data_IF_984105243741
#
_entry.id   IF_984105243741
#
_cell.length_a   1.000
_cell.length_b   1.000
_cell.length_c   1.000
_cell.angle_alpha   90.00
_cell.angle_beta   90.00
_cell.angle_gamma   90.00
#
_symmetry.space_group_name_H-M   'P 1'
#
loop_
_entity.id
_entity.type
_entity.pdbx_description
1 polymer ?
#
# COMPACT_ATOMS: atom_id res chain seq x y z
N UNK A 1 11.67 39.79 -22.66
CA UNK A 1 11.07 38.53 -22.54
C UNK A 1 9.79 38.37 -22.16
N UNK A 2 9.13 38.07 -22.72
CA UNK A 2 7.36 38.46 -22.16
C UNK A 2 6.80 37.81 -21.04
N UNK A 3 6.55 38.04 -20.13
CA UNK A 3 6.25 37.31 -18.72
C UNK A 3 4.64 36.68 -19.20
N UNK A 4 4.59 35.42 -19.67
CA UNK A 4 3.48 34.72 -19.73
C UNK A 4 2.57 34.83 -18.85
N UNK A 5 1.47 35.41 -19.01
CA UNK A 5 0.69 35.43 -17.54
C UNK A 5 0.13 34.58 -17.25
N UNK A 6 0.77 33.66 -15.63
CA UNK A 6 0.34 32.68 -14.96
C UNK A 6 -0.90 32.48 -15.37
N UNK A 7 -1.97 32.97 -15.11
CA UNK A 7 -3.75 33.19 -15.74
C UNK A 7 -4.04 32.26 -16.88
N UNK A 8 -2.97 32.78 -18.31
CA UNK A 8 -3.31 32.36 -19.60
C UNK A 8 -3.02 30.93 -19.74
N UNK A 9 -2.22 30.07 -18.61
CA UNK A 9 -2.16 28.87 -18.98
C UNK A 9 -2.47 27.83 -18.66
N UNK A 10 -3.87 27.70 -17.69
CA UNK A 10 -5.04 27.36 -16.96
C UNK A 10 -5.97 27.15 -18.20
N UNK A 11 -5.88 27.71 -19.23
CA UNK A 11 -7.28 27.74 -20.16
C UNK A 11 -6.83 27.08 -21.27
N UNK A 12 -5.30 26.46 -21.54
CA UNK A 12 -4.92 25.46 -22.39
C UNK A 12 -4.93 24.37 -21.72
N UNK A 13 -4.75 23.92 -20.43
CA UNK A 13 -4.10 22.62 -20.09
C UNK A 13 -5.60 21.91 -20.10
N UNK A 14 -6.34 20.83 -20.26
CA UNK A 14 -7.36 20.43 -20.19
C UNK A 14 -6.88 18.25 -19.13
N UNK A 15 -8.08 18.01 -18.55
CA UNK A 15 -7.62 17.00 -18.17
C UNK A 15 -7.91 15.45 -19.46
N UNK A 16 -7.93 16.12 -20.14
CA UNK A 16 -7.61 14.76 -21.17
C UNK A 16 -5.84 14.85 -21.70
N UNK A 17 -5.00 16.04 -22.01
CA UNK A 17 -3.60 16.25 -21.57
C UNK A 17 -2.86 16.02 -20.56
N UNK A 18 -3.20 15.77 -19.21
CA UNK A 18 -2.94 15.34 -17.95
C UNK A 18 -2.67 13.58 -17.88
N UNK A 19 -4.38 13.48 -18.07
CA UNK A 19 -4.29 11.45 -18.48
C UNK A 19 -3.20 10.75 -19.68
N UNK A 20 -3.42 11.53 -20.47
CA UNK A 20 -2.34 11.33 -21.29
C UNK A 20 -1.31 11.51 -20.87
N UNK A 21 -0.65 12.60 -20.75
CA UNK A 21 0.42 12.64 -20.37
C UNK A 21 1.41 11.39 -18.74
N UNK A 22 0.67 10.78 -17.96
CA UNK A 22 0.10 9.79 -17.12
C UNK A 22 0.23 8.23 -17.51
N UNK A 23 -0.36 8.36 -19.07
CA UNK A 23 -0.65 6.51 -19.29
C UNK A 23 1.25 6.99 -19.69
N UNK A 24 1.03 7.81 -20.82
CA UNK A 24 2.69 7.95 -21.24
C UNK A 24 3.87 7.58 -20.61
N UNK A 25 3.96 8.46 -19.30
CA UNK A 25 5.28 8.32 -18.18
C UNK A 25 4.86 6.75 -17.61
N UNK A 26 3.65 6.32 -17.30
CA UNK A 26 4.09 5.09 -16.84
C UNK A 26 4.19 3.43 -17.58
N UNK A 27 3.70 4.01 -18.95
CA UNK A 27 4.03 2.87 -19.87
C UNK A 27 5.32 2.94 -20.68
N UNK A 28 5.70 4.19 -20.74
CA UNK A 28 7.40 4.75 -21.17
C UNK A 28 7.08 4.40 -22.69
N UNK A 29 6.21 3.95 -23.28
CA UNK A 29 5.75 3.75 -24.56
C UNK A 29 4.57 4.11 -25.44
N UNK A 30 4.81 5.21 -26.33
CA UNK A 30 3.43 5.89 -26.86
C UNK A 30 2.06 4.71 -27.18
N UNK A 31 2.61 3.45 -28.22
CA UNK A 31 1.51 2.61 -28.23
C UNK A 31 1.09 2.13 -27.63
N UNK A 32 1.73 1.33 -26.32
CA UNK A 32 1.11 0.88 -24.92
C UNK A 32 -0.21 2.08 -24.31
N UNK A 33 0.59 3.15 -24.31
CA UNK A 33 -0.31 4.00 -23.59
C UNK A 33 -1.27 4.27 -24.33
N UNK A 34 -1.57 4.19 -26.21
CA UNK A 34 -2.50 4.45 -26.44
C UNK A 34 -3.87 3.53 -26.70
N UNK A 35 -3.03 2.22 -26.23
CA UNK A 35 -3.74 0.92 -26.14
C UNK A 35 -4.95 0.39 -24.68
N UNK A 36 -3.68 1.39 -23.90
CA UNK A 36 -4.52 1.09 -22.25
C UNK A 36 -5.42 2.30 -22.27
N UNK A 37 -5.70 3.68 -23.12
CA UNK A 37 -6.27 4.74 -23.37
C UNK A 37 -7.57 4.74 -24.37
N UNK A 38 -7.30 3.51 -24.61
CA UNK A 38 -8.25 2.98 -26.20
C UNK A 38 -8.52 3.89 -27.23
N UNK A 39 -7.24 4.58 -27.71
CA UNK A 39 -6.92 5.73 -28.70
C UNK A 39 -6.16 5.46 -29.50
N UNK A 40 -6.10 5.42 -30.82
CA UNK A 40 -4.66 6.02 -31.97
C UNK A 40 -3.81 6.74 -31.08
N UNK A 41 -2.70 6.28 -31.72
CA UNK A 41 -1.06 6.78 -31.31
C UNK A 41 -0.97 8.13 -31.65
N UNK A 42 -1.45 8.58 -33.28
CA UNK A 42 -1.68 9.77 -33.30
C UNK A 42 -1.96 10.94 -32.49
N UNK A 43 -2.72 10.92 -32.32
CA UNK A 43 -3.46 11.79 -31.31
C UNK A 43 -3.21 12.08 -30.53
N UNK A 44 -2.37 10.87 -29.41
CA UNK A 44 -2.02 11.18 -28.36
C UNK A 44 -0.37 11.54 -28.32
N UNK A 45 0.47 11.63 -29.50
CA UNK A 45 1.26 12.12 -29.55
C UNK A 45 1.45 13.62 -29.90
N UNK A 46 -0.15 14.10 -30.54
CA UNK A 46 -0.41 15.02 -30.86
C UNK A 46 -0.88 16.13 -29.19
N UNK A 47 -1.40 15.47 -28.65
CA UNK A 47 -2.17 16.25 -27.09
C UNK A 47 -0.80 16.11 -26.36
N UNK A 48 0.42 15.08 -26.71
CA UNK A 48 1.57 15.34 -25.36
C UNK A 48 2.63 16.61 -26.39
N UNK A 49 2.65 17.03 -27.64
CA UNK A 49 3.27 17.90 -28.10
C UNK A 49 2.66 19.44 -27.52
N UNK A 50 1.27 19.54 -27.29
CA UNK A 50 0.50 20.69 -27.11
C UNK A 50 0.63 20.76 -25.72
N UNK A 51 0.81 19.70 -24.87
CA UNK A 51 1.18 19.72 -23.27
C UNK A 51 2.57 20.29 -23.21
N UNK A 52 3.58 19.89 -24.02
CA UNK A 52 4.85 20.29 -23.68
C UNK A 52 5.32 22.11 -24.55
N UNK A 53 4.38 22.18 -25.21
CA UNK A 53 4.59 23.40 -25.81
C UNK A 53 4.09 24.49 -24.83
N UNK A 54 2.66 24.00 -24.37
CA UNK A 54 2.38 24.96 -23.02
C UNK A 54 2.76 25.12 -21.82
N UNK A 55 3.40 24.01 -21.59
CA UNK A 55 4.31 23.70 -20.13
C UNK A 55 5.94 24.45 -20.73
N UNK A 56 6.03 24.74 -21.96
CA UNK A 56 7.35 25.34 -22.54
C UNK A 56 8.90 24.65 -22.01
N UNK A 57 8.57 23.49 -22.16
CA UNK A 57 9.62 22.32 -21.82
C UNK A 57 8.93 20.65 -22.38
N UNK A 58 10.44 19.94 -22.99
CA UNK A 58 9.55 18.70 -23.37
C UNK A 58 9.44 17.97 -22.06
N UNK A 59 8.82 16.88 -21.82
CA UNK A 59 8.73 16.19 -20.41
C UNK A 59 9.07 14.87 -20.84
N UNK A 60 8.95 14.58 -22.32
CA UNK A 60 9.53 13.37 -22.67
C UNK A 60 10.93 13.59 -23.58
N UNK A 61 12.02 12.86 -23.13
CA UNK A 61 13.25 12.27 -24.33
C UNK A 61 12.69 11.06 -25.31
N UNK A 62 12.80 11.29 -26.68
CA UNK A 62 12.21 10.26 -27.62
C UNK A 62 13.25 10.13 -28.46
N UNK A 63 13.89 8.34 -28.50
CA UNK A 63 14.28 8.56 -29.47
C UNK A 63 13.74 7.32 -30.16
N UNK A 64 14.51 6.47 -31.36
CA UNK A 64 13.62 5.89 -31.91
C UNK A 64 13.43 4.35 -31.10
N UNK A 65 14.41 4.29 -29.90
CA UNK A 65 13.86 3.09 -29.23
C UNK A 65 13.80 2.76 -27.66
N UNK A 66 13.52 4.80 -27.72
CA UNK A 66 13.16 4.31 -25.90
C UNK A 66 12.32 5.63 -25.75
N UNK A 67 11.67 5.62 -24.75
CA UNK A 67 11.02 7.22 -24.07
C UNK A 67 11.24 7.59 -22.90
N UNK A 68 11.94 7.99 -22.44
CA UNK A 68 12.02 8.44 -20.75
C UNK A 68 11.44 9.64 -20.41
N UNK A 69 11.26 9.97 -19.11
CA UNK A 69 10.80 11.57 -18.83
C UNK A 69 12.01 12.10 -18.59
N UNK A 70 12.13 13.25 -18.94
CA UNK A 70 12.99 14.63 -18.78
C UNK A 70 12.74 14.97 -17.20
N UNK A 71 14.00 15.76 -16.65
CA UNK A 71 13.68 16.32 -15.28
C UNK A 71 12.27 16.89 -14.56
N UNK A 72 11.77 17.59 -15.75
CA UNK A 72 10.52 18.66 -15.94
C UNK A 72 9.44 17.53 -16.11
N UNK A 73 9.63 16.39 -16.90
CA UNK A 73 8.56 15.12 -17.22
C UNK A 73 8.24 14.49 -15.68
N UNK A 74 9.62 14.53 -15.19
CA UNK A 74 9.81 13.93 -13.44
C UNK A 74 8.82 14.96 -12.43
N UNK A 75 9.24 16.04 -12.80
CA UNK A 75 8.25 17.18 -11.54
C UNK A 75 7.09 17.62 -11.88
N UNK A 76 6.70 17.33 -13.23
CA UNK A 76 5.22 17.33 -13.67
C UNK A 76 4.57 16.49 -13.46
N UNK A 77 4.95 15.03 -13.01
CA UNK A 77 4.73 13.91 -12.96
C UNK A 77 3.48 13.74 -11.96
N UNK A 78 4.39 13.95 -10.49
CA UNK A 78 3.57 14.15 -9.03
C UNK A 78 2.54 15.14 -9.38
N UNK A 79 3.15 16.48 -9.45
CA UNK A 79 1.65 17.50 -9.73
C UNK A 79 0.58 16.97 -9.79
N UNK A 80 0.87 16.56 -11.47
CA UNK A 80 -0.58 15.81 -12.41
C UNK A 80 -1.22 14.93 -11.84
N UNK A 81 -0.48 14.08 -11.29
CA UNK A 81 -1.24 12.75 -10.68
C UNK A 81 -2.31 13.53 -9.14
N UNK A 82 -1.77 14.02 -8.23
CA UNK A 82 -2.06 14.78 -7.44
C UNK A 82 -3.98 15.70 -7.98
N UNK A 83 -3.59 16.55 -8.80
CA UNK A 83 -4.74 17.12 -9.95
C UNK A 83 -5.47 16.14 -9.94
N UNK A 84 -5.24 14.98 -10.90
CA UNK A 84 -6.42 14.18 -11.62
C UNK A 84 -6.72 13.03 -10.35
N UNK A 85 -6.26 13.34 -9.19
CA UNK A 85 -6.78 12.67 -7.95
C UNK A 85 -7.54 13.40 -7.20
N UNK A 86 -7.52 14.90 -7.44
CA UNK A 86 -8.49 15.88 -6.62
C UNK A 86 -9.90 15.75 -7.45
N UNK A 87 -9.30 15.85 -8.86
CA UNK A 87 -10.59 15.60 -10.05
C UNK A 87 -11.58 15.03 -9.53
N UNK A 88 -11.09 13.56 -9.27
CA UNK A 88 -11.84 12.47 -9.08
C UNK A 88 -12.24 12.81 -7.77
N UNK A 89 -11.64 12.62 -6.90
CA UNK A 89 -12.17 13.06 -5.52
C UNK A 89 -13.55 14.12 -5.54
N UNK A 90 -13.58 15.41 -6.16
CA UNK A 90 -14.86 16.38 -6.40
C UNK A 90 -15.72 15.38 -6.78
N UNK A 91 -15.55 14.78 -7.84
CA UNK A 91 -16.82 14.40 -8.57
C UNK A 91 -17.05 13.60 -7.58
N UNK A 92 -16.62 12.18 -6.78
CA UNK A 92 -16.96 11.11 -5.88
C UNK A 92 -17.80 12.18 -5.09
N UNK A 93 -17.50 13.21 -4.82
CA UNK A 93 -18.18 13.95 -3.18
C UNK A 93 -19.32 14.43 -3.83
N UNK A 94 -19.22 15.41 -5.04
CA UNK A 94 -20.41 15.53 -5.26
C UNK A 94 -21.87 14.67 -5.44
N UNK A 95 -21.63 13.25 -6.24
CA UNK A 95 -22.27 12.03 -6.62
C UNK A 95 -23.11 11.51 -5.03
N UNK A 96 -21.71 11.35 -3.90
CA UNK A 96 -22.55 10.74 -3.14
C UNK A 96 -23.18 12.01 -2.07
N UNK A 97 -23.08 13.49 -2.37
CA UNK A 97 -23.50 14.35 -2.04
C UNK A 97 -25.28 14.16 -2.82
N UNK A 98 -25.32 14.42 -3.68
CA UNK A 98 -26.53 13.81 -4.55
C UNK A 98 -27.62 12.60 -3.72
N UNK A 99 -26.70 11.38 -3.31
CA UNK A 99 -27.33 10.39 -2.92
C UNK A 99 -27.54 10.60 -1.51
N UNK A 100 -27.67 12.08 -0.98
CA UNK A 100 -27.72 11.89 0.49
C UNK A 100 -26.48 11.56 1.68
N UNK A 101 -25.57 11.04 1.05
CA UNK A 101 -23.97 10.56 1.50
C UNK A 101 -23.51 11.86 1.87
N UNK A 102 -23.06 12.11 2.74
CA UNK A 102 -22.58 13.44 4.08
C UNK A 102 -21.31 13.49 3.83
N UNK A 103 -20.44 12.72 3.51
CA UNK A 103 -18.90 11.87 3.76
C UNK A 103 -18.50 10.79 3.70
N UNK A 104 -17.20 10.78 2.75
CA UNK A 104 -16.72 10.02 2.03
C UNK A 104 -15.46 9.79 3.08
N UNK A 105 -14.42 8.36 2.89
CA UNK A 105 -13.93 7.97 3.84
C UNK A 105 -13.18 6.57 3.53
N UNK A 106 -11.95 7.15 2.23
CA UNK A 106 -11.09 6.27 1.98
C UNK A 106 -10.10 5.57 2.58
N UNK A 107 -10.57 4.33 3.16
CA UNK A 107 -9.17 3.73 3.65
C UNK A 107 -8.45 2.89 2.91
N UNK A 108 -7.31 2.71 2.92
CA UNK A 108 -6.22 2.14 2.42
C UNK A 108 -5.75 0.63 3.31
N UNK A 109 -5.61 -0.26 3.14
CA UNK A 109 -5.21 -1.21 3.84
C UNK A 109 -4.40 -2.18 3.18
N UNK A 110 -3.80 -2.76 4.17
CA UNK A 110 -3.11 -4.36 3.38
C UNK A 110 -3.39 -5.59 4.22
N UNK A 111 -3.59 -6.74 3.51
CA UNK A 111 -4.58 -8.10 3.77
C UNK A 111 -3.77 -8.49 5.32
N UNK A 112 -2.84 -7.80 5.81
CA UNK A 112 -2.22 -8.32 7.41
C UNK A 112 -3.27 -7.46 8.23
N UNK A 113 -3.90 -5.72 8.01
CA UNK A 113 -4.15 -4.89 8.50
C UNK A 113 -5.82 -5.57 8.58
N UNK A 114 -6.23 -6.67 7.54
CA UNK A 114 -7.52 -7.10 7.51
C UNK A 114 -7.61 -8.27 8.44
N UNK A 115 -6.57 -9.13 8.54
CA UNK A 115 -6.15 -9.72 9.74
C UNK A 115 -6.40 -9.44 11.35
N UNK A 116 -5.75 -8.32 11.35
CA UNK A 116 -4.93 -7.66 12.43
C UNK A 116 -5.42 -6.60 12.68
N UNK A 117 -6.63 -6.00 12.90
CA UNK A 117 -7.54 -5.09 13.53
C UNK A 117 -8.53 -4.61 13.03
N UNK A 118 -7.86 -4.13 11.33
CA UNK A 118 -8.90 -3.26 10.30
C UNK A 118 -10.53 -3.93 10.86
N UNK A 119 -11.28 -4.58 11.02
CA UNK A 119 -12.56 -5.30 11.39
C UNK A 119 -12.98 -4.65 12.38
N UNK A 120 -12.30 -4.86 13.01
CA UNK A 120 -12.71 -3.76 15.01
C UNK A 120 -13.18 -2.29 14.38
N UNK A 121 -12.31 -2.01 13.82
CA UNK A 121 -12.09 -0.82 13.78
C UNK A 121 -13.43 0.39 12.92
N UNK A 122 -13.32 -0.31 11.62
CA UNK A 122 -14.63 -0.88 10.60
C UNK A 122 -16.01 -0.85 11.34
N UNK A 123 -16.16 -1.78 11.72
CA UNK A 123 -17.20 -2.43 12.84
C UNK A 123 -17.91 -1.35 13.60
N UNK A 124 -16.71 -0.73 14.30
CA UNK A 124 -16.95 0.38 15.87
C UNK A 124 -17.41 2.01 14.75
N UNK A 125 -16.39 1.74 13.68
CA UNK A 125 -16.85 3.52 13.03
C UNK A 125 -17.94 3.16 12.32
N UNK A 126 -18.67 2.57 11.67
CA UNK A 126 -20.16 2.09 10.44
C UNK A 126 -21.20 2.28 11.80
N UNK A 127 -20.93 2.05 12.97
CA UNK A 127 -21.67 1.54 14.20
C UNK A 127 -22.11 3.67 14.08
N UNK A 128 -20.94 3.60 14.53
CA UNK A 128 -21.34 5.51 15.17
C UNK A 128 -21.04 6.30 14.26
N UNK A 129 -20.88 6.61 13.17
CA UNK A 129 -21.21 7.04 11.82
C UNK A 129 -21.36 6.59 10.62
N UNK A 130 -22.60 5.89 10.52
CA UNK A 130 -23.57 5.27 9.70
C UNK A 130 -23.84 6.14 8.15
N UNK A 131 -23.61 7.39 8.40
CA UNK A 131 -23.74 7.86 7.13
C UNK A 131 -22.41 8.63 6.55
N UNK A 132 -21.89 7.62 6.70
CA UNK A 132 -20.20 8.10 6.43
C UNK A 132 -19.96 7.25 4.93
N UNK A 133 -19.72 7.05 4.02
CA UNK A 133 -19.52 5.96 2.87
C UNK A 133 -17.91 5.73 3.10
N UNK A 134 -17.65 4.34 3.38
CA UNK A 134 -16.18 3.83 3.51
C UNK A 134 -15.99 3.20 2.21
N UNK A 135 -14.79 3.66 1.25
CA UNK A 135 -14.02 3.24 0.64
C UNK A 135 -12.94 2.43 0.97
N UNK A 136 -12.86 1.00 0.25
CA UNK A 136 -11.82 0.05 1.18
C UNK A 136 -10.93 -0.14 -0.14
N UNK A 137 -9.53 -0.24 0.18
CA UNK A 137 -8.76 0.13 -1.09
C UNK A 137 -7.59 -1.41 -0.59
N UNK A 138 -7.87 -2.11 -1.01
CA UNK A 138 -6.34 -3.30 -0.46
C UNK A 138 -5.34 -3.14 -1.15
N UNK A 139 -4.21 -2.95 -0.85
CA UNK A 139 -2.56 -2.90 -1.07
C UNK A 139 -1.54 -2.94 -0.91
N UNK A 140 -0.22 -3.24 -1.25
CA UNK A 140 1.00 -3.48 -0.80
C UNK A 140 1.16 -2.20 0.23
N UNK A 141 1.76 -2.55 1.40
CA UNK A 141 2.27 -0.99 2.23
C UNK A 141 3.02 0.23 1.30
N UNK A 142 3.75 -0.22 0.32
CA UNK A 142 3.92 0.56 -0.67
C UNK A 142 3.08 1.54 -1.26
N UNK A 143 2.24 0.51 -2.00
CA UNK A 143 1.22 1.22 -2.63
C UNK A 143 0.28 1.73 -2.28
N UNK A 144 0.27 1.95 -0.61
CA UNK A 144 -1.10 2.64 0.20
C UNK A 144 0.06 3.77 0.23
N UNK A 145 1.16 3.99 0.99
CA UNK A 145 1.89 5.05 0.97
C UNK A 145 1.92 5.83 -0.30
N UNK A 146 2.13 5.42 -1.41
CA UNK A 146 2.07 5.83 -2.84
C UNK A 146 0.24 6.41 -3.20
N UNK A 147 -0.89 5.78 -2.55
CA UNK A 147 -2.16 6.19 -2.74
C UNK A 147 -2.26 7.19 -1.25
N UNK A 148 -1.51 7.85 -0.16
CA UNK A 148 -1.66 8.52 0.46
C UNK A 148 -0.78 10.04 -0.33
N UNK A 149 0.17 9.86 -0.38
CA UNK A 149 0.75 10.67 -1.18
C UNK A 149 -0.13 11.09 -2.20
N UNK A 150 -0.58 10.56 -3.60
CA UNK A 150 -1.62 10.33 -3.93
C UNK A 150 -3.07 11.58 -4.02
N UNK A 151 -3.10 11.49 -3.01
CA UNK A 151 -4.73 12.09 -2.17
C UNK A 151 -5.16 10.75 -2.65
N UNK A 152 -5.18 9.46 -3.10
CA UNK A 152 -5.74 8.52 -3.87
C UNK A 152 -6.81 8.02 -2.12
N UNK A 153 -5.90 8.16 -0.93
CA UNK A 153 -6.36 7.43 0.20
C UNK A 153 -6.23 8.53 0.74
N UNK A 154 -7.24 8.51 2.35
CA UNK A 154 -6.98 9.72 2.81
C UNK A 154 -6.49 8.78 4.60
N UNK A 155 -6.70 7.45 4.72
CA UNK A 155 -6.13 7.18 5.89
C UNK A 155 -5.48 5.44 5.24
N UNK A 156 -4.23 4.92 6.13
CA UNK A 156 -3.87 3.74 5.37
C UNK A 156 -3.28 2.59 6.81
N UNK A 157 -3.97 1.54 6.67
CA UNK A 157 -3.18 0.83 7.65
C UNK A 157 -2.26 -0.22 6.90
N UNK A 158 -1.08 -0.26 7.53
CA UNK A 158 0.07 -0.82 7.17
C UNK A 158 0.53 -1.98 8.08
N UNK A 159 1.20 -2.77 8.08
CA UNK A 159 2.39 -3.22 8.68
C UNK A 159 3.80 -2.42 8.64
N UNK A 160 4.16 -2.17 9.78
CA UNK A 160 5.01 -1.42 10.32
C UNK A 160 6.72 -2.40 10.40
N UNK A 161 7.91 -2.00 10.72
CA UNK A 161 7.84 -0.51 10.76
C UNK A 161 7.92 0.08 9.07
N UNK A 162 7.11 1.79 8.83
CA UNK A 162 7.14 2.37 7.20
C UNK A 162 6.76 4.03 7.92
N UNK A 163 8.02 4.85 7.02
CA UNK A 163 8.79 6.34 7.59
C UNK A 163 7.91 6.35 6.74
N UNK A 164 7.87 7.77 6.47
CA UNK A 164 7.18 9.05 5.22
C UNK A 164 7.34 10.30 6.14
N UNK A 165 7.88 11.01 4.91
CA UNK A 165 7.79 12.34 4.97
C UNK A 165 6.65 13.05 4.92
N UNK A 166 5.71 12.93 4.77
CA UNK A 166 4.42 13.75 4.32
C UNK A 166 3.61 12.65 5.06
N UNK A 167 3.43 12.09 5.60
CA UNK A 167 1.97 11.12 6.31
C UNK A 167 3.00 10.96 8.06
N UNK A 168 1.15 11.74 9.16
CA UNK A 168 2.11 10.94 9.99
C UNK A 168 1.45 9.66 10.43
N UNK A 169 2.46 9.22 11.24
CA UNK A 169 2.33 7.15 12.15
C UNK A 169 2.10 7.35 13.14
N UNK A 170 0.46 6.62 13.30
CA UNK A 170 -0.01 6.11 14.70
C UNK A 170 0.20 4.67 14.93
N UNK A 171 0.33 4.27 15.94
CA UNK A 171 0.54 2.54 15.65
C UNK A 171 -1.32 2.63 16.80
N UNK A 172 -1.43 1.55 16.64
CA UNK A 172 -2.82 1.22 16.68
C UNK A 172 -3.06 -0.40 17.30
N UNK A 173 -1.87 -1.50 16.66
CA UNK A 173 -1.85 -2.37 17.88
C UNK A 173 -0.40 -2.71 17.71
N UNK A 174 -0.35 -3.76 18.42
CA UNK A 174 1.06 -4.64 18.74
C UNK A 174 0.67 -5.66 19.14
N UNK A 175 1.36 -6.83 18.15
CA UNK A 175 0.90 -8.64 18.33
C UNK A 175 2.67 -9.17 18.66
N UNK A 176 2.41 -10.18 18.75
CA UNK A 176 3.75 -11.08 18.61
C UNK A 176 3.78 -11.48 17.47
N UNK A 177 5.05 -12.09 17.24
CA UNK A 177 5.63 -13.02 16.23
C UNK A 177 5.21 -14.62 16.61
N UNK A 178 4.75 -14.82 15.93
CA UNK A 178 4.85 -16.67 15.73
C UNK A 178 5.66 -17.37 14.42
N UNK A 179 5.71 -18.40 14.74
CA UNK A 179 6.19 -19.66 14.10
C UNK A 179 4.62 -20.62 13.31
N UNK A 180 4.80 -20.49 11.95
CA UNK A 180 4.09 -21.08 11.40
C UNK A 180 4.70 -22.27 10.60
N UNK A 181 4.24 -23.66 11.03
CA UNK A 181 5.16 -24.80 10.62
C UNK A 181 3.99 -25.91 10.07
N UNK A 182 4.21 -27.09 9.49
CA UNK A 182 3.42 -27.95 8.85
C UNK A 182 2.92 -28.56 10.26
N UNK A 183 1.52 -29.14 9.76
CA UNK A 183 0.80 -29.98 11.32
C UNK A 183 1.81 -30.96 12.04
N UNK A 184 2.58 -31.84 10.83
CA UNK A 184 3.29 -33.01 10.94
C UNK A 184 4.61 -32.65 11.40
N UNK A 185 4.90 -31.34 11.27
CA UNK A 185 6.63 -30.88 11.86
C UNK A 185 6.70 -31.17 13.52
N UNK A 186 8.05 -31.35 13.42
CA UNK A 186 8.47 -31.62 14.86
C UNK A 186 8.54 -30.81 16.06
N UNK A 187 8.63 -29.58 15.27
CA UNK A 187 7.68 -28.25 16.10
C UNK A 187 6.72 -28.01 16.18
N UNK A 188 5.49 -28.40 15.83
CA UNK A 188 4.06 -28.38 16.29
C UNK A 188 3.62 -28.79 17.33
N UNK A 189 4.52 -29.93 17.78
CA UNK A 189 4.78 -30.41 19.01
C UNK A 189 4.87 -29.70 20.23
N UNK A 190 5.67 -28.89 20.26
CA UNK A 190 6.05 -27.70 21.08
C UNK A 190 5.33 -26.90 21.35
N UNK A 191 5.05 -26.19 22.79
CA UNK A 191 4.14 -25.40 23.19
C UNK A 191 4.61 -23.96 22.83
N UNK A 192 5.85 -23.78 22.41
CA UNK A 192 6.73 -22.35 22.14
C UNK A 192 7.39 -23.01 21.75
N UNK A 193 8.19 -22.45 20.72
CA UNK A 193 9.37 -22.33 19.60
C UNK A 193 10.75 -21.51 20.21
N UNK A 194 11.81 -22.12 20.46
CA UNK A 194 12.67 -21.29 20.37
C UNK A 194 13.20 -20.86 18.72
N UNK A 195 13.48 -19.60 18.83
CA UNK A 195 13.68 -19.05 17.43
C UNK A 195 14.60 -19.29 16.25
N UNK A 196 15.76 -20.04 17.17
CA UNK A 196 16.69 -20.96 16.73
C UNK A 196 16.60 -22.10 16.41
N UNK A 197 15.55 -22.95 16.82
CA UNK A 197 15.01 -24.24 16.20
C UNK A 197 14.54 -24.36 15.10
N UNK A 198 14.45 -22.44 14.29
CA UNK A 198 14.13 -23.13 12.85
C UNK A 198 15.48 -23.05 11.96
N UNK A 199 16.50 -23.12 12.47
CA UNK A 199 17.73 -22.75 11.57
C UNK A 199 18.29 -24.13 10.83
N UNK A 200 18.54 -24.04 9.50
CA UNK A 200 18.78 -25.06 8.54
C UNK A 200 16.78 -25.24 8.01
N UNK A 201 16.01 -25.07 8.82
CA UNK A 201 14.65 -25.18 8.30
C UNK A 201 14.30 -24.39 6.73
N UNK A 202 13.63 -24.61 5.68
CA UNK A 202 13.75 -24.05 4.37
C UNK A 202 12.46 -22.77 4.67
N UNK A 203 12.38 -21.79 4.44
CA UNK A 203 11.56 -20.77 4.94
C UNK A 203 10.77 -20.35 3.27
N UNK A 204 9.29 -20.01 3.67
CA UNK A 204 8.62 -19.25 2.90
C UNK A 204 8.26 -18.19 3.37
N UNK A 205 8.71 -16.89 2.31
CA UNK A 205 8.77 -15.44 2.86
C UNK A 205 8.03 -14.38 1.72
N UNK A 206 7.29 -13.33 2.17
CA UNK A 206 7.57 -12.43 1.18
C UNK A 206 8.65 -12.04 0.34
N UNK A 207 8.31 -12.01 -1.09
CA UNK A 207 9.80 -11.04 -1.73
C UNK A 207 9.98 -9.54 -1.07
N UNK A 208 11.32 -9.54 -0.69
CA UNK A 208 11.83 -8.23 -0.04
C UNK A 208 11.23 -7.03 -0.70
N UNK A 209 10.60 -6.93 -2.02
CA UNK A 209 10.47 -5.94 -2.95
C UNK A 209 9.13 -5.56 -3.03
N UNK A 210 8.26 -6.60 -2.47
CA UNK A 210 6.74 -6.34 -2.38
C UNK A 210 6.40 -5.87 -1.14
N UNK A 211 6.97 -6.56 0.27
CA UNK A 211 7.29 -6.19 1.64
C UNK A 211 8.85 -6.07 2.27
N UNK A 212 9.20 -5.23 2.03
CA UNK A 212 10.63 -4.92 2.48
C UNK A 212 11.03 -5.04 4.12
N UNK A 213 9.74 -4.06 4.64
CA UNK A 213 9.65 -3.98 6.26
C UNK A 213 9.86 -4.75 6.72
N UNK A 214 8.69 -6.09 6.52
CA UNK A 214 8.28 -7.33 6.89
C UNK A 214 9.77 -8.28 6.99
N UNK A 215 10.22 -8.67 5.57
CA UNK A 215 11.06 -9.11 5.18
C UNK A 215 12.65 -9.10 6.30
N UNK A 216 12.54 -7.78 6.13
CA UNK A 216 13.88 -7.23 7.06
C UNK A 216 13.74 -7.39 8.13
N UNK A 217 12.74 -7.44 9.21
CA UNK A 217 12.44 -7.37 10.79
C UNK A 217 12.48 -9.12 11.03
N UNK A 218 12.08 -10.06 9.83
CA UNK A 218 11.64 -11.96 10.35
C UNK A 218 13.50 -11.99 9.99
N UNK A 219 14.20 -11.32 9.01
CA UNK A 219 16.06 -11.51 8.74
C UNK A 219 16.62 -11.73 9.82
N UNK A 220 16.26 -10.24 10.40
CA UNK A 220 16.77 -9.65 11.62
C UNK A 220 16.70 -10.48 12.62
N UNK A 221 15.58 -10.97 13.17
CA UNK A 221 15.08 -12.04 14.30
C UNK A 221 15.79 -13.24 13.97
N UNK A 222 15.80 -13.56 13.22
CA UNK A 222 16.59 -14.96 12.55
C UNK A 222 18.07 -14.76 12.78
N UNK A 223 19.02 -13.35 12.49
CA UNK A 223 20.11 -12.97 12.49
C UNK A 223 20.28 -13.03 14.05
N UNK A 224 19.61 -12.04 14.94
CA UNK A 224 19.68 -12.39 16.46
C UNK A 224 19.88 -13.43 17.15
N UNK A 225 18.72 -14.62 16.45
CA UNK A 225 19.28 -15.98 16.92
C UNK A 225 20.23 -16.78 16.17
N UNK A 226 21.02 -16.40 15.67
CA UNK A 226 22.56 -16.75 14.95
C UNK A 226 22.08 -17.67 13.51
N UNK A 227 21.31 -16.54 12.47
CA UNK A 227 21.16 -17.65 11.61
C UNK A 227 20.71 -17.08 10.53
N UNK A 228 20.74 -17.11 9.34
CA UNK A 228 20.00 -16.44 8.39
C UNK A 228 19.07 -17.71 7.91
N UNK A 229 17.80 -16.93 7.47
CA UNK A 229 16.58 -18.16 6.54
C UNK A 229 17.09 -18.27 5.58
N UNK A 230 16.94 -19.66 5.11
CA UNK A 230 16.94 -19.91 3.67
C UNK A 230 15.82 -20.06 3.09
N UNK A 231 15.82 -18.93 2.36
CA UNK A 231 14.00 -18.74 1.32
C UNK A 231 14.15 -19.53 0.83
N UNK A 232 13.06 -20.75 0.84
CA UNK A 232 13.50 -21.99 -0.97
C UNK A 232 12.08 -21.03 -1.68
N UNK A 233 11.24 -20.74 -1.19
CA UNK A 233 10.12 -20.20 -1.76
C UNK A 233 9.17 -18.63 -1.26
N UNK A 234 8.91 -18.43 -2.66
CA UNK A 234 7.94 -16.95 -1.77
C UNK A 234 6.83 -16.60 -2.23
N UNK A 235 6.15 -15.89 -1.38
CA UNK A 235 4.71 -15.81 -1.90
C UNK A 235 4.62 -14.37 -1.40
N UNK A 236 3.20 -13.88 -2.31
CA UNK A 236 2.82 -12.67 -2.07
C UNK A 236 1.77 -12.40 -1.10
N UNK A 237 1.22 -13.01 -0.71
CA UNK A 237 0.25 -13.15 0.30
C UNK A 237 0.00 -14.31 1.37
N UNK A 238 -0.27 -14.15 2.83
CA UNK A 238 -0.46 -15.09 4.01
C UNK A 238 -1.36 -15.94 3.15
N UNK A 239 -2.26 -16.40 2.30
CA UNK A 239 -2.73 -17.28 2.13
C UNK A 239 -2.49 -18.68 1.24
N UNK A 240 -1.28 -18.11 0.09
CA UNK A 240 -0.55 -18.62 -0.49
C UNK A 240 0.46 -19.22 0.09
N UNK A 241 0.66 -17.97 0.99
CA UNK A 241 2.30 -18.82 2.13
C UNK A 241 2.21 -19.95 3.30
N UNK A 242 0.79 -19.70 3.91
CA UNK A 242 0.46 -20.95 4.60
C UNK A 242 0.11 -22.50 4.02
N UNK A 243 -0.53 -21.91 2.52
CA UNK A 243 -0.44 -23.52 1.74
C UNK A 243 0.62 -24.09 1.32
N UNK A 244 1.11 -23.46 1.32
CA UNK A 244 3.07 -23.62 0.79
C UNK A 244 3.14 -24.31 2.07
N UNK A 245 3.19 -23.49 3.40
CA UNK A 245 3.63 -24.45 4.56
C UNK A 245 2.69 -25.79 4.94
N UNK A 246 1.74 -25.72 4.98
CA UNK A 246 0.95 -26.74 4.81
C UNK A 246 1.32 -27.69 4.18
N UNK A 247 1.76 -27.07 2.96
CA UNK A 247 2.61 -28.86 2.00
C UNK A 247 3.82 -29.23 2.19
N UNK A 248 4.51 -28.98 3.35
CA UNK A 248 5.64 -29.00 3.60
C UNK A 248 7.10 -28.56 2.78
N UNK A 249 6.83 -27.64 2.37
CA UNK A 249 7.65 -26.46 1.30
C UNK A 249 8.26 -25.70 2.62
N UNK A 250 8.14 -24.95 3.65
CA UNK A 250 9.01 -24.95 4.78
C UNK A 250 7.94 -24.55 5.83
N UNK A 251 8.77 -23.45 6.33
CA UNK A 251 8.51 -23.17 7.69
C UNK A 251 7.86 -21.40 7.33
N UNK A 252 7.57 -20.69 7.93
CA UNK A 252 7.83 -19.11 8.00
C UNK A 252 7.58 -18.92 9.65
N UNK A 253 7.56 -17.49 9.68
CA UNK A 253 7.50 -16.12 10.46
C UNK A 253 6.41 -15.56 10.50
N UNK A 254 4.96 -15.17 11.54
CA UNK A 254 3.92 -14.50 10.51
C UNK A 254 3.54 -13.85 12.20
N UNK A 255 2.73 -12.46 11.88
CA UNK A 255 2.28 -11.83 12.97
C UNK A 255 0.84 -12.71 13.95
N UNK A 256 0.98 -12.56 14.76
CA UNK A 256 0.23 -13.79 16.08
C UNK A 256 -1.78 -13.47 15.00
N UNK A 257 -1.96 -12.29 13.87
CA UNK A 257 -3.40 -12.50 13.75
C UNK A 257 -3.34 -12.98 12.67
N UNK A 258 -2.38 -13.73 11.66
CA UNK A 258 -2.51 -14.36 10.89
C UNK A 258 -3.13 -15.97 10.92
N UNK A 259 -2.77 -16.43 12.10
CA UNK A 259 -3.36 -17.56 12.50
C UNK A 259 -5.30 -17.45 12.26
N UNK A 260 -5.49 -16.44 12.24
CA UNK A 260 -7.25 -16.17 11.79
C UNK A 260 -7.43 -16.50 10.41
N UNK A 261 -6.55 -17.02 9.71
CA UNK A 261 -6.51 -17.48 8.59
C UNK A 261 -7.44 -18.93 8.69
N UNK A 262 -6.96 -19.50 9.86
CA UNK A 262 -6.98 -20.93 10.44
C UNK A 262 -7.01 -22.13 9.44
N UNK A 263 -5.88 -22.22 8.62
CA UNK A 263 -5.74 -22.69 7.57
C UNK A 263 -5.01 -24.50 7.99
N UNK A 264 -6.11 -25.42 7.84
CA UNK A 264 -5.90 -26.79 8.26
C UNK A 264 -4.27 -27.38 7.66
N UNK A 265 -3.76 -28.11 8.03
CA UNK A 265 -2.39 -28.25 8.13
C UNK A 265 -1.38 -27.48 8.42
N UNK A 266 -1.38 -26.46 9.14
CA UNK A 266 -0.03 -25.24 9.94
C UNK A 266 -0.90 -25.01 11.28
N UNK A 267 0.78 -25.40 12.13
CA UNK A 267 0.32 -25.17 13.08
C UNK A 267 0.96 -23.84 13.48
N UNK A 268 0.26 -22.84 14.70
CA UNK A 268 0.98 -21.57 14.78
C UNK A 268 1.62 -22.20 16.23
N UNK A 269 2.96 -21.47 16.31
CA UNK A 269 3.34 -21.87 18.05
C UNK A 269 4.12 -20.66 18.19
N UNK A 270 3.78 -19.74 19.49
CA UNK A 270 4.48 -18.61 20.10
C UNK A 270 6.08 -18.80 19.81
N UNK A 271 6.74 -17.94 19.91
CA UNK A 271 8.49 -17.91 19.84
C UNK A 271 9.20 -17.60 21.05
N UNK A 272 9.98 -18.20 21.01
CA UNK A 272 10.77 -17.47 22.23
C UNK A 272 12.03 -16.69 21.88
N UNK A 273 12.28 -15.79 22.87
CA UNK A 273 13.45 -14.97 22.80
C UNK A 273 12.96 -13.70 22.76
N UNK A 274 13.61 -12.94 22.56
CA UNK A 274 13.59 -10.95 23.02
C UNK A 274 12.07 -10.92 22.00
N UNK A 275 11.24 -10.56 22.63
CA UNK A 275 10.19 -10.06 22.01
C UNK A 275 9.53 -8.81 20.99
N UNK A 276 9.78 -9.32 19.87
CA UNK A 276 9.78 -8.36 18.71
C UNK A 276 8.48 -8.20 18.49
N UNK A 277 7.86 -7.31 18.55
CA UNK A 277 6.45 -7.28 17.92
C UNK A 277 6.06 -6.44 16.78
N UNK A 278 4.78 -7.16 15.66
CA UNK A 278 4.45 -6.62 14.66
C UNK A 278 3.94 -5.27 14.68
N UNK A 279 3.84 -4.78 14.59
CA UNK A 279 3.05 -3.12 14.37
C UNK A 279 2.07 -3.33 13.43
N UNK A 280 0.84 -2.68 13.68
CA UNK A 280 -0.21 -2.19 12.94
C UNK A 280 0.09 -0.68 12.81
N UNK A 281 0.62 -0.18 11.87
CA UNK A 281 0.23 1.79 11.85
C UNK A 281 -0.67 2.20 10.94
N UNK A 282 -1.73 3.06 11.50
CA UNK A 282 -1.85 3.95 10.98
C UNK A 282 -1.66 5.29 10.09
N UNK A 283 -1.79 5.14 9.16
CA UNK A 283 -1.11 6.46 8.22
C UNK A 283 -1.93 7.51 7.39
N UNK A 284 -1.57 8.83 8.10
CA UNK A 284 -2.55 9.71 7.25
C UNK A 284 -1.37 10.86 7.01
N UNK A 285 -2.30 11.95 6.43
CA UNK A 285 -1.95 13.57 5.90
C UNK A 285 -1.92 14.28 6.66
N UNK A 286 -2.09 15.28 7.95
CA UNK A 286 -2.20 16.30 8.61
C UNK A 286 -3.12 17.13 7.93
N UNK A 287 -2.25 17.56 6.86
CA UNK A 287 -2.95 18.83 6.04
C UNK A 287 -4.38 18.44 5.28
N UNK A 288 -4.96 16.88 5.80
CA UNK A 288 -6.16 16.50 4.48
C UNK A 288 -6.63 15.74 5.51
N UNK A 289 -6.59 16.35 7.09
CA UNK A 289 -7.86 15.89 8.23
C UNK A 289 -9.07 16.72 7.93
N UNK A 290 -10.01 15.53 7.67
CA UNK A 290 -11.34 15.69 7.67
C UNK A 290 -12.24 15.33 8.99
N UNK A 291 -13.38 16.23 9.31
CA UNK A 291 -14.06 15.36 10.75
C UNK A 291 -14.43 13.78 10.32
N UNK A 292 -14.33 13.03 9.19
CA UNK A 292 -14.74 11.66 9.23
C UNK A 292 -13.43 11.07 9.78
N UNK A 293 -12.43 11.51 8.77
CA UNK A 293 -10.63 10.75 9.28
C UNK A 293 -10.53 11.24 10.68
N UNK A 294 -10.75 12.40 11.38
CA UNK A 294 -10.31 12.67 12.93
C UNK A 294 -10.64 11.23 13.66
N UNK A 295 -12.47 11.30 13.30
CA UNK A 295 -13.16 10.31 13.77
C UNK A 295 -12.83 8.90 13.59
N UNK A 296 -12.06 8.41 12.78
CA UNK A 296 -11.39 7.40 12.32
C UNK A 296 -10.59 6.90 13.38
N UNK A 297 -9.54 7.96 13.61
CA UNK A 297 -8.25 8.06 13.99
C UNK A 297 -8.50 7.74 15.42
N UNK A 298 -9.63 8.36 15.93
CA UNK A 298 -10.14 8.47 17.47
C UNK A 298 -10.35 6.88 17.36
N UNK A 299 -10.93 6.15 17.26
CA UNK A 299 -11.49 5.13 16.82
C UNK A 299 -10.68 4.02 17.13
N UNK A 300 -9.43 3.84 16.08
CA UNK A 300 -8.54 3.15 15.87
C UNK A 300 -7.46 3.17 16.66
N UNK A 301 -7.54 4.33 17.45
CA UNK A 301 -6.41 4.16 18.65
C UNK A 301 -7.18 3.92 19.94
N UNK A 302 -8.11 3.85 20.35
CA UNK A 302 -8.85 3.52 21.30
C UNK A 302 -9.42 2.31 21.56
N UNK A 303 -8.92 1.18 20.45
CA UNK A 303 -9.47 -0.04 19.91
C UNK A 303 -8.40 -1.05 20.45
N UNK A 304 -8.71 -2.01 21.79
CA UNK A 304 -8.50 -2.55 22.51
C UNK A 304 -7.07 -3.18 22.11
N UNK A 305 -6.15 -2.82 21.92
CA UNK A 305 -4.51 -3.83 21.35
C UNK A 305 -3.23 -2.95 21.96
N UNK A 306 -4.00 -1.47 22.74
CA UNK A 306 -2.39 -0.56 22.94
C UNK A 306 -1.61 -1.36 24.03
N UNK A 307 -1.92 -3.00 24.62
CA UNK A 307 -0.77 -3.30 25.46
C UNK A 307 0.54 -3.85 25.19
#
# INVERSE_FOLDING_TARGET
MPTTDTHDIWMHITLRHLRYFVAVAEELHFSRAARRLNVSQPPLSQQIRQLEDIVGSALFVRTSRRVQLTSAGLAFLDGTRRSLAEVARTLAAAQHAAHGERDMLRVGFTDSAALGGLVEILRTYRVAYPDVHLDLIEGTSQAQLDALERDTVDVALVRGPVASVTARTVIVRREPFEAAVPADHPLAKRRVVPLAALRGQPFVLFPRHLAPAFHDVVTAMCRRAGFSPEVRQESADYQTMLSLVAAGLGVTIVPASVRNLGRIGVEFRPLAGPKVMAELALMYRPARLSRALEAFIAIATMAPGRK
#
